data_IF_452404233736
#
_entry.id   IF_452404233736
#
_cell.length_a   1.000
_cell.length_b   1.000
_cell.length_c   1.000
_cell.angle_alpha   90.00
_cell.angle_beta   90.00
_cell.angle_gamma   90.00
#
_symmetry.space_group_name_H-M   'P 1'
#
loop_
_entity.id
_entity.type
_entity.pdbx_description
1 polymer ?
#
# COMPACT_ATOMS: atom_id res chain seq x y z
N UNK A 1 0.22 27.03 23.01
CA UNK A 1 -0.53 25.93 23.62
C UNK A 1 0.77 25.17 23.76
N UNK A 2 0.42 23.87 24.61
CA UNK A 2 1.44 23.05 25.29
C UNK A 2 1.06 22.09 24.55
N UNK A 3 1.45 21.30 23.83
CA UNK A 3 0.96 20.02 23.04
C UNK A 3 1.55 18.93 24.05
N UNK A 4 1.10 18.10 24.64
CA UNK A 4 1.06 16.82 25.14
C UNK A 4 1.81 16.22 24.67
N UNK A 5 3.03 15.36 24.43
CA UNK A 5 3.51 14.95 23.47
C UNK A 5 2.83 13.43 24.06
N UNK A 6 1.92 13.02 22.64
CA UNK A 6 1.68 11.52 22.86
C UNK A 6 2.37 10.19 22.57
N UNK A 7 2.19 9.14 23.72
CA UNK A 7 3.45 8.27 23.49
C UNK A 7 2.81 7.26 22.82
N UNK A 8 1.18 7.33 22.20
CA UNK A 8 1.30 6.14 20.92
C UNK A 8 1.13 6.98 19.93
N UNK A 9 1.52 6.45 18.95
CA UNK A 9 2.13 6.96 17.91
C UNK A 9 1.02 6.22 16.72
N UNK A 10 0.70 7.32 15.50
CA UNK A 10 -0.01 6.44 14.52
C UNK A 10 0.85 6.38 13.41
N UNK A 11 0.78 5.17 12.37
CA UNK A 11 1.05 4.77 11.56
C UNK A 11 -0.19 4.51 10.50
N UNK A 12 0.37 5.35 9.11
CA UNK A 12 -0.86 5.74 8.44
C UNK A 12 -0.47 4.92 7.14
N UNK A 13 -0.74 4.26 6.58
CA UNK A 13 -0.24 3.90 4.92
C UNK A 13 -0.88 4.26 3.64
N UNK A 14 -0.52 5.10 3.45
CA UNK A 14 -0.06 5.97 2.08
C UNK A 14 -1.04 5.22 0.74
N UNK A 15 -2.24 5.72 -0.02
CA UNK A 15 -2.38 5.39 -1.19
C UNK A 15 -3.40 6.44 -1.99
N UNK A 16 -3.64 5.59 -2.96
CA UNK A 16 -4.32 7.17 -3.99
C UNK A 16 -5.26 8.13 -3.52
N UNK A 17 -6.11 7.37 -2.19
CA UNK A 17 -6.52 8.29 -1.39
C UNK A 17 -5.98 9.51 -0.92
N UNK A 18 -4.46 9.17 -0.22
CA UNK A 18 -4.40 9.70 0.93
C UNK A 18 -2.69 10.83 0.70
N UNK A 19 -2.36 10.52 -1.02
CA UNK A 19 -1.20 11.05 -1.28
C UNK A 19 -0.98 12.41 -1.67
N UNK A 20 -1.95 13.06 -2.00
CA UNK A 20 -2.16 14.71 -2.32
C UNK A 20 -1.67 15.69 -1.35
N UNK A 21 -1.26 16.90 -2.06
CA UNK A 21 -0.08 17.72 -0.53
C UNK A 21 -1.07 17.86 0.51
N UNK A 22 -2.50 18.39 0.07
CA UNK A 22 -3.64 18.76 0.94
C UNK A 22 -4.28 17.54 1.97
N UNK A 23 -4.06 16.21 1.47
CA UNK A 23 -4.37 15.36 2.40
C UNK A 23 -3.59 14.87 3.42
N UNK A 24 -2.15 14.92 3.17
CA UNK A 24 -1.09 14.88 3.78
C UNK A 24 -0.85 15.55 5.01
N UNK A 25 -1.10 17.24 4.60
CA UNK A 25 -1.14 18.20 5.38
C UNK A 25 -2.17 18.07 6.74
N UNK A 26 -3.47 17.43 5.88
CA UNK A 26 -4.65 17.05 7.37
C UNK A 26 -4.50 15.86 8.12
N UNK A 27 -3.84 15.16 7.32
CA UNK A 27 -3.22 13.62 7.78
C UNK A 27 -2.42 14.00 9.17
N UNK A 28 -1.28 15.03 9.03
CA UNK A 28 0.16 15.30 10.19
C UNK A 28 -0.53 16.40 10.29
N UNK A 29 -1.67 17.35 10.65
CA UNK A 29 -2.10 18.18 12.05
C UNK A 29 -3.38 17.28 12.57
N UNK A 30 -3.57 16.10 12.46
CA UNK A 30 -4.49 15.16 12.93
C UNK A 30 -3.61 14.32 13.66
N UNK A 31 -2.61 14.25 13.42
CA UNK A 31 -1.76 13.41 14.21
C UNK A 31 -0.87 12.35 14.15
N UNK A 32 -0.85 12.13 12.72
CA UNK A 32 0.02 11.07 11.97
C UNK A 32 1.52 11.33 12.54
N UNK A 33 2.42 10.47 12.63
CA UNK A 33 3.47 10.35 12.92
C UNK A 33 4.57 9.64 12.06
N UNK A 34 4.14 8.65 10.94
CA UNK A 34 4.99 8.11 10.41
C UNK A 34 3.75 7.03 9.30
N UNK A 35 4.63 7.34 8.16
CA UNK A 35 3.59 7.14 6.95
C UNK A 35 4.59 5.65 6.39
N UNK A 36 3.43 4.90 5.99
CA UNK A 36 3.85 3.81 5.73
C UNK A 36 3.79 3.70 4.30
N UNK A 37 4.99 3.47 3.35
CA UNK A 37 4.71 3.23 1.43
C UNK A 37 4.47 1.60 1.47
N UNK A 38 3.89 1.14 0.90
CA UNK A 38 3.90 -0.56 0.90
C UNK A 38 4.01 -0.90 -1.03
N UNK A 39 5.57 -1.05 -0.60
CA UNK A 39 6.54 -1.78 -1.99
C UNK A 39 5.69 -2.63 -2.71
N UNK A 40 4.74 -3.51 -2.37
CA UNK A 40 3.86 -4.39 -3.12
C UNK A 40 2.69 -3.99 -3.92
N UNK A 41 2.64 -2.26 -4.11
CA UNK A 41 2.38 -1.80 -5.02
C UNK A 41 2.43 -0.76 -5.53
N UNK A 42 2.35 0.00 -6.58
CA UNK A 42 2.82 1.10 -7.34
C UNK A 42 4.33 0.69 -8.00
N UNK A 43 5.00 2.01 -8.26
CA UNK A 43 6.15 1.80 -9.07
C UNK A 43 7.34 2.41 -8.13
N UNK A 44 8.29 2.71 -8.99
CA UNK A 44 9.42 3.17 -7.89
C UNK A 44 9.33 4.51 -8.01
N UNK A 45 9.28 4.98 -9.40
CA UNK A 45 8.89 6.08 -9.24
C UNK A 45 7.94 7.03 -8.49
N UNK A 46 6.16 6.42 -8.35
CA UNK A 46 5.34 6.77 -7.79
C UNK A 46 6.00 7.09 -5.84
N UNK A 47 6.60 5.83 -5.62
CA UNK A 47 7.19 5.94 -4.75
C UNK A 47 8.33 7.30 -3.71
N UNK A 48 8.94 7.40 -5.15
CA UNK A 48 10.08 8.38 -4.90
C UNK A 48 9.28 9.51 -4.60
N UNK A 49 8.38 10.05 -5.46
CA UNK A 49 7.38 11.00 -5.68
C UNK A 49 6.65 11.48 -4.23
N UNK A 50 5.99 10.39 -3.37
CA UNK A 50 5.16 10.28 -1.99
C UNK A 50 5.69 10.83 -1.46
N UNK A 51 7.31 10.32 -1.03
CA UNK A 51 8.45 10.68 0.10
C UNK A 51 8.87 11.55 -0.15
N UNK A 52 9.17 12.07 -0.84
CA UNK A 52 9.17 14.06 -1.55
C UNK A 52 8.07 14.51 -1.43
N UNK A 53 6.93 14.39 -1.70
CA UNK A 53 5.80 15.01 -1.17
C UNK A 53 5.46 14.95 0.39
N UNK A 54 6.02 13.99 1.02
CA UNK A 54 5.65 13.51 2.75
C UNK A 54 6.78 14.74 3.40
N UNK A 55 8.04 15.18 2.79
CA UNK A 55 9.20 15.75 3.40
C UNK A 55 8.69 17.21 3.19
N UNK A 56 8.46 17.07 2.16
CA UNK A 56 7.63 18.94 1.38
C UNK A 56 7.01 19.58 2.68
N UNK A 57 5.84 18.71 2.16
CA UNK A 57 4.73 19.41 3.63
C UNK A 57 5.13 18.77 5.01
N UNK A 58 5.63 18.16 5.61
CA UNK A 58 6.11 18.27 6.64
C UNK A 58 7.17 19.15 7.04
N UNK A 59 8.46 19.64 6.07
CA UNK A 59 9.00 20.63 6.49
C UNK A 59 8.07 22.02 6.74
N UNK A 60 6.91 22.24 5.51
CA UNK A 60 6.32 22.93 5.43
C UNK A 60 5.08 23.43 6.52
N UNK A 61 4.82 22.32 7.27
CA UNK A 61 4.26 22.41 8.97
C UNK A 61 5.49 22.76 10.18
N UNK A 62 6.55 22.57 9.62
CA UNK A 62 7.45 22.32 10.90
C UNK A 62 7.37 21.11 11.97
N UNK A 63 7.05 20.31 11.53
CA UNK A 63 6.85 19.08 11.91
C UNK A 63 7.64 17.95 11.42
N UNK A 64 7.89 16.83 12.18
CA UNK A 64 8.47 15.67 11.68
C UNK A 64 7.95 14.82 11.62
N UNK A 65 7.91 13.73 10.16
CA UNK A 65 6.92 12.21 9.61
C UNK A 65 8.78 11.92 9.46
N UNK A 66 7.92 9.94 10.61
CA UNK A 66 8.56 9.32 9.52
C UNK A 66 8.50 8.57 8.48
N UNK A 67 9.34 8.04 7.85
CA UNK A 67 8.94 7.31 6.20
C UNK A 67 9.36 5.86 6.84
N UNK A 68 8.20 4.88 6.96
CA UNK A 68 8.39 3.56 6.90
C UNK A 68 8.24 2.90 4.85
N UNK A 69 9.12 2.33 4.68
CA UNK A 69 9.35 1.75 3.48
C UNK A 69 8.95 -0.08 3.69
N UNK A 70 7.79 -0.36 3.81
CA UNK A 70 7.26 -1.55 3.85
C UNK A 70 7.91 -2.74 2.60
N UNK A 71 9.07 -2.98 2.54
CA UNK A 71 9.88 -3.63 1.32
C UNK A 71 8.87 -4.99 0.96
N UNK A 72 8.46 -5.64 -0.07
CA UNK A 72 7.77 -6.47 -0.80
C UNK A 72 8.72 -8.02 -0.75
N UNK A 73 8.41 -8.52 -0.01
CA UNK A 73 9.17 -10.10 0.33
C UNK A 73 8.58 -10.79 -0.76
N UNK A 74 9.36 -12.57 -0.53
CA UNK A 74 8.52 -13.40 -1.16
C UNK A 74 7.11 -13.53 -1.10
N UNK A 75 6.36 -13.57 -2.10
CA UNK A 75 5.24 -13.65 -1.54
C UNK A 75 4.04 -14.43 -3.02
N UNK A 76 3.62 -16.00 -2.48
CA UNK A 76 2.78 -16.66 -2.97
C UNK A 76 1.78 -15.89 -3.65
N UNK A 77 1.65 -15.44 -4.59
CA UNK A 77 0.23 -14.94 -5.46
C UNK A 77 -0.45 -16.03 -6.33
N UNK A 78 -1.71 -15.76 -6.56
CA UNK A 78 -2.59 -16.36 -7.57
C UNK A 78 -2.21 -15.61 -9.13
N UNK A 79 -1.88 -15.92 -10.45
CA UNK A 79 -1.94 -15.20 -11.81
C UNK A 79 -3.30 -14.54 -12.10
N UNK A 80 -3.61 -14.08 -13.17
CA UNK A 80 -4.15 -13.57 -13.86
C UNK A 80 -5.26 -14.60 -14.36
N UNK A 81 -7.00 -13.85 -14.28
CA UNK A 81 -8.26 -14.70 -14.95
C UNK A 81 -8.07 -14.16 -16.59
N UNK A 82 -8.94 -14.93 -17.27
CA UNK A 82 -8.54 -14.35 -18.70
C UNK A 82 -9.68 -13.41 -18.44
N UNK A 83 -10.84 -13.63 -17.84
CA UNK A 83 -11.95 -12.50 -17.54
C UNK A 83 -11.70 -11.87 -16.38
N UNK A 84 -10.64 -11.44 -15.86
CA UNK A 84 -10.44 -10.76 -14.28
C UNK A 84 -10.84 -11.11 -13.07
N UNK A 85 -11.67 -12.15 -12.87
CA UNK A 85 -12.13 -12.97 -12.13
C UNK A 85 -13.38 -13.98 -12.26
N UNK A 86 -12.62 -14.88 -11.15
CA UNK A 86 -14.10 -16.29 -11.54
C UNK A 86 -14.86 -16.18 -9.82
N UNK A 87 -16.12 -16.74 -10.34
CA UNK A 87 -16.56 -17.13 -9.25
C UNK A 87 -16.72 -18.81 -8.47
N UNK A 88 -16.94 -18.91 -7.63
CA UNK A 88 -16.49 -20.63 -6.94
C UNK A 88 -17.17 -20.51 -5.99
N UNK A 89 -18.19 -22.09 -5.81
CA UNK A 89 -18.61 -22.53 -5.11
C UNK A 89 -18.24 -23.62 -4.31
N UNK A 90 -19.06 -23.49 -2.88
CA UNK A 90 -18.22 -24.64 -2.24
C UNK A 90 -18.68 -26.17 -3.13
N UNK A 91 -17.50 -26.69 -2.67
CA UNK A 91 -17.11 -28.12 -3.30
C UNK A 91 -16.85 -27.91 -5.39
N UNK A 92 -16.92 -26.99 -5.58
CA UNK A 92 -16.15 -26.57 -6.93
C UNK A 92 -14.67 -27.11 -7.18
N UNK A 93 -14.79 -28.06 -8.20
CA UNK A 93 -12.83 -28.43 -8.04
C UNK A 93 -11.73 -27.29 -8.72
N UNK A 94 -11.25 -27.04 -8.31
CA UNK A 94 -10.34 -25.98 -8.64
C UNK A 94 -8.44 -26.24 -8.33
N UNK A 95 -7.50 -26.29 -9.49
CA UNK A 95 -6.23 -26.21 -9.71
C UNK A 95 -5.21 -24.80 -9.14
N UNK A 96 -4.32 -25.58 -8.69
CA UNK A 96 -3.13 -24.07 -8.99
C UNK A 96 -1.57 -24.71 -9.90
N UNK A 97 -1.55 -23.72 -10.73
CA UNK A 97 -0.56 -24.73 -12.03
C UNK A 97 0.76 -23.36 -12.25
N UNK A 98 1.74 -23.85 -11.58
CA UNK A 98 2.75 -22.96 -12.04
C UNK A 98 3.06 -22.49 -13.14
N UNK A 99 2.47 -23.35 -14.43
CA UNK A 99 2.64 -23.10 -15.58
C UNK A 99 1.53 -22.89 -16.29
N UNK A 100 0.58 -22.42 -15.87
CA UNK A 100 -1.04 -21.61 -16.74
C UNK A 100 -0.53 -20.38 -16.48
N UNK A 101 -0.45 -19.53 -17.44
CA UNK A 101 -0.33 -18.44 -17.81
C UNK A 101 -1.84 -16.96 -17.85
N UNK A 102 -3.27 -17.97 -17.76
CA UNK A 102 -4.23 -17.15 -17.74
C UNK A 102 -5.34 -18.37 -17.26
N UNK A 103 -5.41 -18.03 -15.73
CA UNK A 103 -7.01 -18.67 -15.29
C UNK A 103 -8.37 -18.51 -15.80
N UNK A 104 -8.68 -19.63 -15.81
CA UNK A 104 -10.19 -19.71 -15.89
C UNK A 104 -10.85 -20.37 -14.81
N UNK A 105 -12.23 -20.99 -14.98
CA UNK A 105 -12.94 -21.27 -13.69
C UNK A 105 -12.23 -22.64 -13.06
N UNK A 106 -11.49 -23.36 -13.99
CA UNK A 106 -11.28 -24.42 -13.10
C UNK A 106 -9.37 -24.64 -12.71
N UNK A 107 -8.63 -23.37 -13.25
CA UNK A 107 -7.17 -23.33 -12.86
C UNK A 107 -6.57 -22.26 -13.04
N UNK A 108 -5.92 -21.94 -12.14
CA UNK A 108 -4.94 -20.22 -12.22
C UNK A 108 -3.17 -20.81 -11.86
N UNK A 109 -2.52 -19.55 -12.66
CA UNK A 109 -1.31 -20.04 -12.10
C UNK A 109 -1.03 -19.32 -10.69
N UNK A 110 0.45 -19.86 -10.40
CA UNK A 110 0.93 -19.59 -9.09
C UNK A 110 2.18 -19.16 -9.30
N UNK A 111 2.95 -18.21 -8.97
CA UNK A 111 3.90 -17.35 -8.66
C UNK A 111 4.63 -18.44 -7.23
#
# INVERSE_FOLDING_TARGET
>A
MITIPRATKIVATLGPASNSPEMLARLFKAGVNVVRVNFSHGSAEQHTETVRLVREVAVGLGTDVGVLADLQGPKIRIGKFAEGKINLNPGDPFAFDIHCESGDQGVVGLD
#
